data_IF_384819376131
#
_entry.id   IF_384819376131
#
_cell.length_a   1.000
_cell.length_b   1.000
_cell.length_c   1.000
_cell.angle_alpha   90.00
_cell.angle_beta   90.00
_cell.angle_gamma   90.00
#
_symmetry.space_group_name_H-M   'P 1'
#
loop_
_entity.id
_entity.type
_entity.pdbx_description
1 polymer ?
#
# COMPACT_ATOMS: atom_id res chain seq x y z
N UNK A 1 0.48 -21.48 30.52
CA UNK A 1 -0.15 -20.85 30.63
C UNK A 1 0.40 -19.43 30.45
N UNK A 2 0.88 -18.72 31.22
CA UNK A 2 1.77 -17.72 31.36
C UNK A 2 2.83 -17.38 30.33
N UNK A 3 3.53 -18.60 29.59
CA UNK A 3 5.02 -18.10 28.93
C UNK A 3 4.00 -17.97 27.68
N UNK A 4 3.16 -18.52 27.24
CA UNK A 4 2.08 -18.50 25.93
C UNK A 4 1.20 -17.16 26.00
N UNK A 5 1.15 -16.66 27.04
CA UNK A 5 0.66 -15.19 27.13
C UNK A 5 1.43 -14.07 27.14
N UNK A 6 3.27 -14.17 27.26
CA UNK A 6 4.19 -13.00 27.10
C UNK A 6 4.42 -13.53 25.96
N UNK A 7 4.64 -14.70 25.00
CA UNK A 7 5.10 -15.02 23.37
C UNK A 7 3.68 -14.22 22.49
N UNK A 8 2.63 -14.41 23.07
CA UNK A 8 1.08 -13.45 22.29
C UNK A 8 2.22 -11.93 22.61
N UNK A 9 2.28 -11.50 23.45
CA UNK A 9 2.73 -10.05 23.40
C UNK A 9 3.57 -9.40 22.67
N UNK A 10 4.71 -10.32 22.72
CA UNK A 10 6.15 -10.15 22.24
C UNK A 10 5.47 -10.41 20.71
N UNK A 11 4.71 -11.21 20.22
CA UNK A 11 4.69 -11.52 18.63
C UNK A 11 3.83 -10.21 18.00
N UNK A 12 2.19 -9.75 19.37
CA UNK A 12 1.64 -8.51 19.03
C UNK A 12 2.53 -7.14 18.88
N UNK A 13 3.72 -6.89 19.85
CA UNK A 13 4.44 -5.75 19.62
C UNK A 13 5.37 -5.82 18.46
N UNK A 14 5.73 -7.11 18.11
CA UNK A 14 6.17 -7.06 16.86
C UNK A 14 5.69 -6.23 15.49
N UNK A 15 4.35 -7.15 15.62
CA UNK A 15 3.30 -7.11 14.85
C UNK A 15 2.76 -5.67 14.02
N UNK A 16 2.74 -4.71 15.61
CA UNK A 16 2.38 -3.77 15.69
C UNK A 16 3.01 -2.86 15.32
N UNK A 17 4.44 -2.44 15.52
CA UNK A 17 6.01 -2.05 15.07
C UNK A 17 6.01 -1.68 13.75
N UNK A 18 6.22 -2.96 13.09
CA UNK A 18 6.26 -3.20 12.13
C UNK A 18 5.03 -2.72 11.05
N UNK A 19 3.97 -2.86 11.46
CA UNK A 19 2.81 -2.62 10.53
C UNK A 19 2.72 -0.60 10.89
N UNK A 20 3.20 0.04 11.60
CA UNK A 20 4.00 1.10 11.78
C UNK A 20 4.54 1.85 10.29
N UNK A 21 4.93 1.01 9.79
CA UNK A 21 5.46 1.60 8.55
C UNK A 21 4.24 1.81 7.19
N UNK A 22 3.20 0.98 7.50
CA UNK A 22 1.80 1.08 6.70
C UNK A 22 1.27 2.30 7.15
N UNK A 23 1.20 2.54 8.68
CA UNK A 23 0.22 3.65 9.18
C UNK A 23 1.74 5.24 8.31
N UNK A 24 2.67 5.24 8.49
CA UNK A 24 3.34 6.24 7.89
C UNK A 24 3.55 6.14 6.03
N UNK A 25 3.23 5.42 5.34
CA UNK A 25 2.62 5.55 3.91
C UNK A 25 1.08 5.94 4.19
N UNK A 26 0.19 5.99 5.37
CA UNK A 26 -1.18 5.94 5.19
C UNK A 26 -1.32 7.55 5.28
N UNK A 27 -0.18 8.03 6.37
CA UNK A 27 0.17 9.44 6.99
C UNK A 27 0.05 10.25 6.15
N UNK A 28 1.11 9.84 5.23
CA UNK A 28 2.34 11.25 3.64
C UNK A 28 0.47 10.81 2.67
N UNK A 29 0.08 9.53 2.04
CA UNK A 29 -0.96 9.88 0.98
C UNK A 29 -1.94 10.82 1.57
N UNK A 30 -2.59 10.54 2.96
CA UNK A 30 -3.59 11.23 3.40
C UNK A 30 -3.50 13.30 3.59
N UNK A 31 -2.10 13.10 4.00
CA UNK A 31 -1.23 14.66 3.93
C UNK A 31 -2.20 15.34 2.83
N UNK A 32 -1.62 14.96 1.42
CA UNK A 32 -1.27 15.48 -0.01
C UNK A 32 -2.94 15.71 -0.18
N UNK A 33 -4.12 14.55 0.33
CA UNK A 33 -5.46 15.21 -0.21
C UNK A 33 -6.32 16.22 0.49
N UNK A 34 -5.80 17.06 1.89
CA UNK A 34 -6.37 17.81 3.14
C UNK A 34 -4.95 18.96 2.91
N UNK A 35 -3.95 18.97 2.55
CA UNK A 35 -2.36 20.00 2.44
C UNK A 35 -2.42 21.04 1.18
N UNK A 36 -3.44 20.63 0.40
CA UNK A 36 -2.99 21.16 -1.18
C UNK A 36 -3.69 22.74 -1.00
N UNK A 37 -4.95 23.14 -0.01
CA UNK A 37 -4.90 24.45 -0.04
C UNK A 37 -3.93 25.32 0.30
N UNK A 38 -2.98 24.81 1.73
CA UNK A 38 -2.05 25.31 2.45
C UNK A 38 -0.89 25.29 1.74
N UNK A 39 -0.62 24.54 0.95
CA UNK A 39 0.95 24.10 0.54
C UNK A 39 0.44 25.09 -0.54
N UNK A 40 -0.92 25.69 -1.65
CA UNK A 40 -1.16 27.14 -2.64
C UNK A 40 -0.58 28.03 -1.84
N UNK A 41 -1.20 28.20 -0.56
CA UNK A 41 -1.22 30.07 -0.13
C UNK A 41 0.39 29.70 0.24
N UNK A 42 1.32 29.12 0.35
CA UNK A 42 2.70 29.15 0.66
C UNK A 42 3.70 28.95 -0.43
N UNK A 43 3.51 28.32 -1.13
CA UNK A 43 4.29 27.95 -2.15
C UNK A 43 3.78 28.11 -3.67
N UNK A 44 2.50 28.63 -3.82
CA UNK A 44 1.86 29.49 -4.81
C UNK A 44 2.02 28.09 -5.93
N UNK A 45 1.38 26.77 -4.94
CA UNK A 45 1.34 25.65 -5.81
C UNK A 45 -0.18 25.80 -6.46
N UNK A 46 -0.72 26.22 -6.91
CA UNK A 46 -2.11 25.89 -7.62
C UNK A 46 -2.90 24.91 -7.71
N UNK A 47 -3.79 25.02 -7.35
CA UNK A 47 -4.76 23.54 -6.82
C UNK A 47 -5.22 23.23 -8.47
N UNK A 48 -5.04 22.06 -8.81
CA UNK A 48 -5.18 21.71 -10.37
C UNK A 48 -3.75 21.81 -11.15
N UNK A 49 -2.86 22.43 -10.85
CA UNK A 49 -1.97 23.02 -12.01
C UNK A 49 -1.25 21.63 -12.10
N UNK A 50 0.00 21.63 -12.96
CA UNK A 50 0.72 20.49 -13.55
C UNK A 50 1.96 20.43 -12.28
N UNK A 51 2.02 21.66 -11.67
CA UNK A 51 2.96 21.72 -10.79
C UNK A 51 2.70 20.91 -9.08
N UNK A 52 1.59 20.95 -9.14
CA UNK A 52 1.10 20.08 -7.93
C UNK A 52 0.73 18.65 -8.32
N UNK A 53 0.45 17.85 -9.77
CA UNK A 53 0.80 16.84 -10.36
C UNK A 53 1.88 16.31 -9.94
N UNK A 54 3.48 16.95 -10.38
CA UNK A 54 4.87 16.86 -10.38
C UNK A 54 4.73 16.75 -8.66
N UNK A 55 4.97 17.76 -8.29
CA UNK A 55 4.88 17.77 -6.43
C UNK A 55 4.49 16.19 -5.75
N UNK A 56 3.28 15.87 -6.10
CA UNK A 56 2.65 14.72 -5.56
C UNK A 56 3.45 13.34 -6.64
N UNK A 57 3.50 13.28 -7.13
CA UNK A 57 4.48 12.15 -7.92
C UNK A 57 5.31 11.84 -7.80
N UNK A 58 6.29 13.01 -6.78
CA UNK A 58 8.00 12.95 -6.82
C UNK A 58 7.92 11.42 -6.10
N UNK A 59 7.14 11.41 -5.10
CA UNK A 59 7.09 10.48 -4.29
C UNK A 59 7.19 9.32 -4.66
N UNK A 60 6.53 8.70 -5.77
CA UNK A 60 6.30 7.51 -6.59
C UNK A 60 7.76 7.18 -7.10
N UNK A 61 8.69 8.58 -7.15
CA UNK A 61 10.17 8.15 -7.33
C UNK A 61 11.13 7.90 -6.60
N UNK A 62 10.65 8.07 -5.68
CA UNK A 62 11.39 8.44 -4.01
C UNK A 62 10.84 6.66 -3.78
N UNK A 63 9.87 6.20 -3.57
CA UNK A 63 9.04 4.70 -3.54
C UNK A 63 10.04 3.55 -4.65
N UNK A 64 10.09 3.98 -5.41
CA UNK A 64 11.00 2.89 -6.88
C UNK A 64 12.25 2.51 -6.45
N UNK A 65 12.85 4.19 -6.10
CA UNK A 65 14.18 4.14 -5.68
C UNK A 65 14.31 3.43 -4.17
N UNK A 66 13.68 3.39 -3.38
CA UNK A 66 13.68 2.38 -1.94
C UNK A 66 13.77 1.04 -2.35
N UNK A 67 12.96 0.99 -2.80
CA UNK A 67 12.07 -0.68 -3.60
C UNK A 67 13.12 -1.14 -4.07
N UNK A 68 14.11 -0.26 -5.13
CA UNK A 68 15.11 -1.01 -5.74
C UNK A 68 16.41 -1.12 -4.80
N UNK A 69 16.67 -0.31 -3.72
CA UNK A 69 17.62 -0.09 -3.27
C UNK A 69 17.17 -2.09 -1.41
N UNK A 70 15.95 -2.21 -1.76
CA UNK A 70 15.60 -2.63 -0.27
C UNK A 70 16.03 -4.06 -0.18
N UNK A 71 16.03 -4.92 -1.65
CA UNK A 71 16.63 -6.05 -1.54
C UNK A 71 17.88 -6.01 -1.06
N UNK A 72 18.84 -5.30 -1.57
CA UNK A 72 20.22 -5.16 -0.71
C UNK A 72 20.36 -4.53 0.50
N UNK A 73 19.49 -3.67 1.09
CA UNK A 73 19.61 -3.40 2.58
C UNK A 73 18.74 -4.63 3.37
N UNK A 74 18.08 -5.70 2.81
CA UNK A 74 17.07 -6.66 3.78
C UNK A 74 18.18 -7.31 3.73
N UNK A 75 18.75 -7.65 2.73
CA UNK A 75 20.14 -8.98 2.46
C UNK A 75 21.18 -8.60 3.67
N UNK A 76 21.57 -7.53 3.26
CA UNK A 76 23.09 -6.63 3.89
C UNK A 76 22.81 -6.39 5.19
N UNK A 77 21.90 -5.44 5.38
CA UNK A 77 21.79 -4.70 7.21
C UNK A 77 21.07 -5.88 7.85
N UNK A 78 19.91 -6.57 7.38
CA UNK A 78 18.87 -7.67 7.77
C UNK A 78 17.50 -6.62 7.84
N UNK A 79 16.46 -7.47 7.98
CA UNK A 79 14.93 -6.90 8.04
C UNK A 79 14.98 -5.20 8.89
N UNK A 80 15.27 -5.67 10.20
CA UNK A 80 15.34 -4.67 11.26
C UNK A 80 15.52 -3.41 10.98
N UNK A 81 16.86 -3.53 10.66
CA UNK A 81 17.76 -2.50 10.49
C UNK A 81 17.59 -1.69 9.07
N UNK A 82 16.87 -2.50 8.43
CA UNK A 82 16.05 -1.74 7.08
C UNK A 82 14.79 -1.14 7.02
N UNK A 83 14.06 -1.18 8.08
CA UNK A 83 13.47 -0.65 8.79
C UNK A 83 13.57 0.65 9.75
N UNK A 84 14.67 0.51 10.07
CA UNK A 84 15.36 1.43 11.11
C UNK A 84 15.62 3.04 10.03
N UNK A 85 16.23 2.32 9.16
CA UNK A 85 16.55 3.05 7.51
C UNK A 85 15.30 3.99 7.11
N UNK A 86 14.34 2.80 6.86
CA UNK A 86 13.23 3.20 6.34
C UNK A 86 12.35 4.70 7.52
N UNK A 87 12.31 4.76 8.84
CA UNK A 87 11.77 5.13 9.79
C UNK A 87 13.07 6.61 10.15
N UNK A 88 14.64 6.53 9.89
CA UNK A 88 15.06 7.45 9.68
C UNK A 88 15.12 8.19 8.57
N UNK A 89 14.68 7.68 7.71
CA UNK A 89 14.01 8.51 6.21
C UNK A 89 12.95 9.42 6.44
N UNK A 90 12.17 8.53 6.93
CA UNK A 90 10.77 9.86 7.29
C UNK A 90 10.77 10.39 8.27
N UNK A 91 11.47 10.19 9.18
CA UNK A 91 11.46 11.21 10.30
C UNK A 91 11.95 12.52 10.18
N UNK A 92 13.38 12.21 9.25
CA UNK A 92 14.17 12.84 8.49
C UNK A 92 13.04 14.53 7.27
N UNK A 93 12.49 12.80 6.53
CA UNK A 93 11.52 14.33 5.29
C UNK A 93 10.92 14.94 6.17
N UNK A 94 9.56 14.20 7.15
CA UNK A 94 8.65 14.75 7.71
C UNK A 94 9.33 16.16 8.60
N UNK A 95 10.27 15.69 9.44
CA UNK A 95 11.31 16.76 10.12
C UNK A 95 11.85 18.25 9.30
N UNK A 96 12.25 17.84 8.31
CA UNK A 96 12.51 19.09 7.37
C UNK A 96 11.58 19.76 6.72
N UNK A 97 10.39 19.11 6.08
CA UNK A 97 9.35 19.74 5.82
C UNK A 97 8.43 20.40 6.39
N UNK A 98 8.72 20.42 8.07
CA UNK A 98 8.12 21.36 8.83
C UNK A 98 8.31 22.30 9.17
N UNK A 99 9.69 22.47 8.82
CA UNK A 99 10.89 23.82 8.68
C UNK A 99 9.94 24.82 7.38
N UNK A 100 9.06 24.33 6.43
CA UNK A 100 9.01 25.28 5.65
C UNK A 100 9.72 25.70 4.86
N UNK A 101 11.14 25.16 4.55
CA UNK A 101 12.07 25.33 3.91
C UNK A 101 11.09 25.54 2.04
N UNK A 102 12.19 26.36 1.13
CA UNK A 102 11.77 26.61 -0.12
C UNK A 102 11.60 25.47 -0.69
N UNK A 103 10.52 25.33 -2.04
CA UNK A 103 9.99 24.54 -2.51
C UNK A 103 10.90 23.18 -3.07
N UNK A 104 12.19 23.62 -3.60
CA UNK A 104 13.06 22.76 -4.05
C UNK A 104 13.45 22.13 -2.51
N UNK A 105 13.85 21.86 -1.65
CA UNK A 105 14.39 21.21 -0.63
C UNK A 105 12.80 20.18 -0.09
N UNK A 106 11.16 20.69 -0.18
CA UNK A 106 10.22 20.21 0.20
C UNK A 106 9.86 19.52 -0.75
N UNK A 107 10.40 19.38 -2.13
CA UNK A 107 10.42 18.37 -2.80
C UNK A 107 11.53 17.23 -2.71
N UNK A 108 12.67 17.37 -2.43
CA UNK A 108 13.45 16.60 -2.04
C UNK A 108 13.39 16.02 -0.85
N UNK A 109 12.90 16.45 0.43
CA UNK A 109 12.00 16.01 1.34
C UNK A 109 10.26 14.88 1.33
N UNK A 110 10.03 14.98 0.01
CA UNK A 110 8.85 14.62 -0.66
C UNK A 110 9.84 13.04 -1.17
N UNK A 111 10.84 13.08 -1.97
CA UNK A 111 11.73 12.04 -2.51
C UNK A 111 11.92 11.12 -1.27
N UNK A 112 12.67 11.70 -0.75
CA UNK A 112 13.33 10.93 0.89
C UNK A 112 11.87 10.18 1.60
N UNK A 113 11.13 10.58 1.67
CA UNK A 113 9.55 10.14 2.30
C UNK A 113 9.37 8.99 1.67
N UNK A 114 9.17 9.14 -0.12
CA UNK A 114 8.97 8.22 -0.71
C UNK A 114 9.87 7.07 -0.57
N UNK A 115 11.25 7.22 -0.48
CA UNK A 115 12.71 6.11 -0.41
C UNK A 115 12.17 5.82 0.94
N UNK A 116 11.61 5.99 1.94
CA UNK A 116 11.94 5.28 3.42
C UNK A 116 9.99 4.88 3.06
N UNK A 117 8.96 5.34 2.39
CA UNK A 117 7.91 3.84 2.08
C UNK A 117 8.54 2.83 1.03
N UNK A 118 9.36 3.20 -0.28
CA UNK A 118 9.36 1.79 -0.36
C UNK A 118 10.67 0.91 0.17
N UNK A 119 10.80 1.50 0.97
CA UNK A 119 12.17 -0.10 2.02
C UNK A 119 10.99 -0.25 2.61
N UNK A 120 10.14 0.48 3.53
CA UNK A 120 9.27 -0.03 4.91
C UNK A 120 8.13 -1.23 3.95
N UNK A 121 7.49 -0.82 2.66
CA UNK A 121 6.73 -1.25 1.81
C UNK A 121 6.99 -3.38 1.33
N UNK A 122 8.45 -3.06 1.35
CA UNK A 122 9.28 -4.29 0.86
C UNK A 122 9.46 -4.74 2.23
N UNK A 123 10.39 -3.83 2.97
CA UNK A 123 10.97 -4.73 4.50
C UNK A 123 9.92 -5.09 5.47
N UNK A 124 8.32 -4.29 5.73
CA UNK A 124 7.45 -4.49 6.47
C UNK A 124 7.13 -5.99 6.27
N UNK A 125 6.45 -6.58 4.90
CA UNK A 125 5.29 -7.62 4.82
C UNK A 125 6.37 -8.80 5.03
N UNK A 126 7.71 -8.59 4.49
CA UNK A 126 9.45 -9.86 4.44
C UNK A 126 9.16 -10.46 6.12
N UNK A 127 9.54 -9.01 6.90
CA UNK A 127 10.15 -9.28 7.82
C UNK A 127 8.65 -9.65 9.02
N UNK A 128 7.34 -9.23 9.01
CA UNK A 128 5.95 -10.10 9.50
C UNK A 128 6.14 -11.39 9.16
N UNK A 129 6.47 -11.55 7.68
CA UNK A 129 5.94 -13.53 7.20
C UNK A 129 7.44 -13.77 7.72
N UNK A 130 8.51 -13.57 8.15
CA UNK A 130 9.49 -14.08 8.82
C UNK A 130 9.24 -14.38 10.70
N UNK A 131 9.11 -13.40 10.91
CA UNK A 131 8.76 -13.12 12.80
C UNK A 131 7.87 -13.47 13.14
N UNK A 132 6.47 -13.86 12.38
CA UNK A 132 5.20 -13.95 12.92
C UNK A 132 5.02 -15.59 12.88
N UNK A 133 4.33 -16.29 13.30
CA UNK A 133 3.98 -17.62 13.52
C UNK A 133 3.15 -17.86 12.32
N UNK A 134 3.37 -18.74 11.80
CA UNK A 134 2.61 -19.85 10.32
C UNK A 134 0.78 -19.43 10.53
N UNK A 135 0.27 -19.74 11.71
CA UNK A 135 -1.24 -19.54 11.92
C UNK A 135 -1.74 -17.99 11.59
N UNK A 136 -0.91 -16.60 11.79
CA UNK A 136 -1.74 -15.43 11.51
C UNK A 136 -0.49 -14.64 10.05
N UNK A 137 -0.19 -15.47 9.68
CA UNK A 137 1.03 -14.67 8.26
C UNK A 137 -0.15 -13.76 7.33
N UNK A 138 -1.11 -15.08 7.53
CA UNK A 138 -2.41 -14.21 6.06
C UNK A 138 -2.94 -12.46 7.10
N UNK A 139 -3.32 -12.68 8.25
CA UNK A 139 -3.71 -11.69 8.71
C UNK A 139 -2.41 -10.54 8.93
N UNK A 140 -1.28 -10.94 8.82
CA UNK A 140 -0.11 -9.74 8.62
C UNK A 140 0.04 -8.90 7.96
N UNK A 141 -0.43 -9.16 6.22
CA UNK A 141 -0.53 -8.60 5.13
C UNK A 141 -2.17 -7.61 4.84
N UNK A 142 -3.22 -7.75 6.14
CA UNK A 142 -4.06 -7.33 5.94
C UNK A 142 -3.98 -6.38 6.92
N UNK A 143 -2.87 -6.44 8.51
CA UNK A 143 -2.71 -5.35 9.12
C UNK A 143 -2.15 -4.60 8.52
N UNK A 144 -0.68 -4.95 7.75
CA UNK A 144 -0.32 -3.46 7.32
C UNK A 144 -1.36 -2.44 6.15
N UNK A 145 -1.93 -3.29 5.60
CA UNK A 145 -3.30 -2.51 5.28
C UNK A 145 -4.06 -1.43 5.70
N UNK A 146 -4.52 -2.45 6.80
CA UNK A 146 -5.57 -1.36 8.28
C UNK A 146 -5.04 -0.21 8.42
N UNK A 147 -3.47 -0.03 8.46
CA UNK A 147 -2.56 0.68 9.16
C UNK A 147 -2.29 1.71 8.20
N UNK A 148 -2.28 1.50 6.64
CA UNK A 148 -2.23 2.76 6.19
C UNK A 148 -3.49 3.51 6.03
N UNK A 149 -4.89 2.67 5.54
CA UNK A 149 -6.32 3.21 5.77
C UNK A 149 -6.46 3.91 7.04
N UNK A 150 -6.16 3.80 8.12
CA UNK A 150 -5.76 4.13 9.39
C UNK A 150 -4.85 5.53 9.40
N UNK A 151 -3.81 5.60 8.69
CA UNK A 151 -2.74 6.32 8.65
C UNK A 151 -3.86 7.91 7.90
N UNK A 152 -4.52 6.78 6.60
CA UNK A 152 -4.91 8.23 5.47
C UNK A 152 -6.52 8.97 6.90
N UNK A 153 -6.67 8.36 7.27
CA UNK A 153 -8.21 8.66 8.22
C UNK A 153 -7.45 9.63 9.33
N UNK A 154 -6.49 9.37 10.16
CA UNK A 154 -6.37 9.90 11.34
C UNK A 154 -5.42 11.53 10.81
N UNK A 155 -4.28 11.50 9.72
CA UNK A 155 -3.87 12.57 9.17
C UNK A 155 -4.98 13.42 8.78
N UNK A 156 -6.06 12.78 7.84
CA UNK A 156 -7.32 13.79 7.71
C UNK A 156 -7.90 14.39 8.59
N UNK A 157 -8.08 13.96 9.57
CA UNK A 157 -8.79 14.28 11.17
C UNK A 157 -7.59 15.26 11.83
N UNK A 158 -6.71 14.90 12.09
CA UNK A 158 -5.51 15.90 12.50
C UNK A 158 -5.37 16.96 12.32
N UNK A 159 -5.20 17.23 10.42
CA UNK A 159 -5.18 18.20 10.07
C UNK A 159 -6.59 18.94 9.66
N UNK A 160 -7.68 18.57 9.93
CA UNK A 160 -9.28 19.25 9.58
C UNK A 160 -8.80 19.90 11.56
N UNK A 161 -8.90 19.41 12.24
CA UNK A 161 -8.70 19.80 13.91
C UNK A 161 -7.15 20.82 13.91
N UNK A 162 -6.33 20.82 13.22
CA UNK A 162 -5.01 21.76 13.43
C UNK A 162 -5.85 23.17 12.52
N UNK A 163 -6.52 23.20 11.23
CA UNK A 163 -6.90 23.88 10.68
C UNK A 163 -8.10 24.59 11.45
N UNK A 164 -9.12 24.11 11.94
CA UNK A 164 -10.10 24.44 13.09
C UNK A 164 -9.50 25.48 14.26
N UNK A 165 -8.52 24.80 14.86
CA UNK A 165 -8.21 25.10 16.34
C UNK A 165 -6.85 26.42 15.86
N UNK A 166 -6.08 26.62 15.04
CA UNK A 166 -4.49 27.30 14.67
C UNK A 166 -5.51 28.39 14.35
N UNK A 167 -5.96 28.31 12.52
CA UNK A 167 -6.51 29.57 11.87
C UNK A 167 -5.50 29.62 11.39
N UNK A 168 -3.94 29.71 11.54
CA UNK A 168 -2.60 30.27 10.99
C UNK A 168 -2.59 29.31 10.28
N UNK A 169 -2.28 29.97 8.71
CA UNK A 169 -1.89 28.44 7.62
C UNK A 169 -0.68 27.84 7.69
N UNK A 170 0.31 28.73 7.94
CA UNK A 170 1.93 28.52 8.34
C UNK A 170 2.11 27.49 9.10
N UNK A 171 1.29 27.96 9.94
CA UNK A 171 1.28 26.83 11.73
C UNK A 171 0.63 26.03 11.60
N UNK A 172 -0.13 26.04 10.90
CA UNK A 172 -0.92 24.59 10.28
C UNK A 172 -0.12 23.79 9.65
N UNK A 173 0.22 24.47 8.46
CA UNK A 173 1.13 23.26 7.97
C UNK A 173 2.76 22.66 8.22
N UNK A 174 2.82 23.51 9.45
CA UNK A 174 3.79 22.81 10.34
C UNK A 174 3.61 21.93 11.11
N UNK A 175 2.35 22.20 12.11
CA UNK A 175 1.60 21.05 12.54
C UNK A 175 1.17 19.93 11.86
N UNK A 176 0.52 19.74 10.94
CA UNK A 176 0.51 18.83 10.11
C UNK A 176 1.71 17.95 9.45
N UNK A 177 2.45 18.51 9.52
CA UNK A 177 3.87 18.21 9.43
C UNK A 177 4.77 17.35 10.28
N UNK A 178 4.41 17.77 11.22
CA UNK A 178 5.24 17.49 12.93
C UNK A 178 3.98 16.52 13.45
N UNK A 179 3.12 16.25 13.02
CA UNK A 179 2.07 14.82 13.30
C UNK A 179 3.16 13.86 12.49
N UNK A 180 3.42 13.73 11.48
CA UNK A 180 4.00 12.82 10.63
C UNK A 180 4.71 12.82 10.92
N UNK A 181 6.13 13.92 11.56
CA UNK A 181 7.36 13.39 12.10
C UNK A 181 7.04 12.82 14.03
N UNK A 182 6.17 13.01 14.12
CA UNK A 182 5.72 12.50 15.76
C UNK A 182 5.82 11.14 15.69
N UNK A 183 5.02 10.46 14.31
CA UNK A 183 4.54 9.08 14.18
C UNK A 183 5.87 8.35 13.63
N UNK A 184 6.44 9.11 12.86
CA UNK A 184 8.05 8.69 11.96
C UNK A 184 8.86 8.19 13.42
N UNK A 185 8.85 9.10 14.15
CA UNK A 185 9.42 8.80 15.68
C UNK A 185 9.07 8.08 16.21
N UNK A 186 7.82 7.55 16.46
CA UNK A 186 7.30 5.92 17.35
C UNK A 186 7.82 5.27 16.22
N UNK A 187 7.78 4.98 15.11
CA UNK A 187 7.69 3.90 14.42
C UNK A 187 9.89 3.76 14.74
N UNK A 188 10.38 4.89 14.54
CA UNK A 188 11.93 4.68 14.59
C UNK A 188 12.31 3.99 16.25
N UNK A 189 11.63 4.89 17.38
CA UNK A 189 11.86 4.11 18.76
C UNK A 189 11.47 2.70 18.43
N UNK A 190 10.17 1.92 18.23
CA UNK A 190 9.84 0.83 18.05
C UNK A 190 10.67 0.12 17.53
N UNK A 191 10.99 0.10 16.49
CA UNK A 191 12.14 -0.55 15.30
C UNK A 191 13.59 -0.84 16.44
N UNK A 192 14.28 0.08 17.00
CA UNK A 192 15.03 -0.40 17.94
C UNK A 192 15.05 -1.32 19.34
N UNK A 193 13.73 -1.65 19.61
CA UNK A 193 12.79 -2.83 20.56
C UNK A 193 13.03 -4.54 19.39
N UNK A 194 12.68 -3.68 18.07
CA UNK A 194 12.54 -5.29 17.60
C UNK A 194 13.64 -6.26 17.40
N UNK A 195 13.26 -7.50 17.35
CA UNK A 195 14.29 -8.38 17.29
C UNK A 195 14.74 -8.38 16.33
N UNK A 196 15.81 -9.52 15.52
CA UNK A 196 16.53 -9.23 14.33
C UNK A 196 15.62 -10.48 13.73
N UNK A 197 15.17 -10.59 12.50
CA UNK A 197 14.83 -11.80 11.90
C UNK A 197 15.61 -13.46 12.06
N UNK A 198 14.83 -14.50 12.78
CA UNK A 198 15.57 -15.19 12.57
C UNK A 198 16.18 -16.10 11.39
N UNK A 199 15.44 -15.79 10.26
CA UNK A 199 16.03 -16.55 9.02
C UNK A 199 16.75 -15.93 8.55
N UNK A 200 16.97 -14.59 8.48
CA UNK A 200 18.61 -13.48 8.47
C UNK A 200 19.46 -13.98 9.08
N UNK A 201 19.48 -13.99 10.60
CA UNK A 201 20.17 -14.82 11.46
C UNK A 201 21.19 -15.92 10.95
N UNK A 202 20.25 -17.15 10.47
CA UNK A 202 20.58 -18.14 9.99
C UNK A 202 21.57 -17.76 8.46
N UNK A 203 20.96 -17.35 7.87
CA UNK A 203 21.86 -16.66 6.39
C UNK A 203 23.05 -15.65 6.59
N UNK A 204 23.30 -15.62 7.95
CA UNK A 204 24.25 -14.86 8.63
C UNK A 204 25.48 -16.07 9.37
N UNK A 205 24.63 -17.17 9.47
CA UNK A 205 25.82 -18.21 10.27
C UNK A 205 25.64 -18.21 11.73
N UNK A 206 24.47 -17.37 12.42
CA UNK A 206 24.38 -16.69 13.41
C UNK A 206 22.83 -17.90 14.23
N UNK A 207 23.32 -18.98 14.23
CA UNK A 207 22.56 -19.59 14.67
C UNK A 207 21.86 -19.53 16.23
N UNK A 208 22.70 -19.58 17.07
CA UNK A 208 22.73 -19.24 18.49
C UNK A 208 21.67 -18.36 18.60
N UNK A 209 21.95 -17.74 17.80
CA UNK A 209 21.05 -15.85 18.27
C UNK A 209 19.79 -15.98 17.80
N UNK A 210 19.52 -16.96 16.35
CA UNK A 210 18.08 -17.18 15.83
C UNK A 210 17.58 -18.26 16.84
N UNK A 211 17.88 -19.00 17.26
CA UNK A 211 17.52 -20.04 18.30
C UNK A 211 16.97 -19.24 19.92
N UNK A 212 17.77 -18.22 20.10
CA UNK A 212 17.47 -17.43 20.91
C UNK A 212 16.36 -16.84 21.02
N UNK A 213 15.82 -16.13 19.86
CA UNK A 213 15.12 -15.20 19.42
C UNK A 213 13.46 -16.01 18.59
N UNK A 214 13.92 -17.27 18.22
CA UNK A 214 13.02 -18.28 18.08
C UNK A 214 12.22 -18.75 19.34
N UNK A 215 13.09 -19.10 20.68
CA UNK A 215 12.67 -19.69 21.85
C UNK A 215 11.76 -18.55 22.81
N UNK A 216 11.85 -17.36 22.39
CA UNK A 216 10.75 -15.92 22.70
C UNK A 216 9.71 -15.95 21.96
N UNK A 217 9.55 -16.13 20.56
CA UNK A 217 8.39 -16.53 19.85
C UNK A 217 7.63 -17.81 19.46
N UNK A 218 8.55 -18.88 19.73
CA UNK A 218 7.92 -20.62 19.70
C UNK A 218 7.66 -21.39 20.87
N UNK A 219 7.13 -21.75 20.65
CA UNK A 219 7.37 -23.20 21.18
C UNK A 219 8.53 -23.90 21.35
N UNK A 220 9.17 -24.65 22.17
CA UNK A 220 10.84 -25.16 22.05
C UNK A 220 10.87 -26.34 21.06
N UNK A 221 9.85 -27.13 20.87
CA UNK A 221 9.81 -28.17 19.33
C UNK A 221 9.05 -27.26 18.42
N UNK A 222 8.96 -26.07 18.31
CA UNK A 222 8.42 -25.52 16.83
C UNK A 222 10.07 -24.83 16.00
N UNK A 223 10.78 -24.49 17.34
CA UNK A 223 11.89 -23.88 17.16
C UNK A 223 12.98 -24.77 16.22
N UNK A 224 12.99 -26.04 16.85
CA UNK A 224 14.06 -26.85 16.34
C UNK A 224 14.01 -27.39 15.07
N UNK A 225 12.67 -27.56 15.28
CA UNK A 225 11.50 -27.73 13.19
C UNK A 225 12.09 -26.77 12.70
N UNK A 226 11.85 -25.99 12.92
CA UNK A 226 12.09 -24.28 12.00
C UNK A 226 13.88 -24.12 11.66
N UNK A 227 14.26 -24.28 12.45
CA UNK A 227 15.70 -24.18 12.50
C UNK A 227 16.38 -25.26 11.46
N UNK A 228 16.08 -26.23 11.83
CA UNK A 228 16.11 -28.31 10.95
C UNK A 228 15.86 -27.52 9.41
N UNK A 229 14.60 -27.15 8.88
CA UNK A 229 14.09 -26.73 8.02
C UNK A 229 14.84 -25.69 7.27
N UNK A 230 15.12 -24.82 8.06
CA UNK A 230 15.94 -23.54 7.14
C UNK A 230 17.05 -23.96 6.76
N UNK A 231 17.84 -24.89 7.64
CA UNK A 231 19.48 -25.15 7.55
C UNK A 231 19.39 -25.95 6.41
N UNK A 232 18.51 -27.16 6.14
CA UNK A 232 17.83 -27.96 4.76
C UNK A 232 17.57 -26.75 3.69
N UNK A 233 16.76 -25.85 3.72
CA UNK A 233 16.67 -24.87 2.54
C UNK A 233 17.98 -24.17 2.50
N UNK A 234 19.15 -24.11 3.26
CA UNK A 234 20.39 -23.32 3.31
C UNK A 234 21.13 -24.41 2.54
N UNK A 235 21.21 -25.48 2.88
CA UNK A 235 22.02 -26.83 2.41
C UNK A 235 22.01 -27.54 0.97
N UNK A 236 20.47 -27.04 0.37
CA UNK A 236 19.99 -26.83 -0.92
C UNK A 236 21.39 -26.13 -2.07
N UNK A 237 21.79 -26.61 -3.14
CA UNK A 237 22.30 -25.43 -3.85
C UNK A 237 21.43 -24.58 -4.25
N UNK A 238 22.10 -23.14 -4.13
CA UNK A 238 21.80 -21.90 -4.60
C UNK A 238 21.59 -22.02 -6.33
N UNK A 239 20.16 -22.18 -6.44
CA UNK A 239 20.25 -21.93 -8.12
C UNK A 239 20.40 -20.58 -8.49
N UNK A 240 21.09 -20.26 -9.59
CA UNK A 240 21.81 -18.63 -10.01
C UNK A 240 20.22 -17.79 -9.76
N UNK A 241 19.90 -17.09 -9.40
CA UNK A 241 19.06 -15.89 -9.65
C UNK A 241 18.53 -15.80 -11.35
N UNK A 242 19.88 -15.62 -12.27
CA UNK A 242 20.15 -15.48 -13.48
C UNK A 242 19.87 -17.09 -14.26
N UNK A 243 19.61 -18.26 -14.00
CA UNK A 243 19.35 -19.47 -14.18
C UNK A 243 17.71 -19.32 -14.21
N UNK A 244 17.51 -19.05 -13.21
CA UNK A 244 15.85 -19.29 -13.11
C UNK A 244 14.93 -18.20 -13.89
N UNK A 245 15.59 -16.67 -13.69
CA UNK A 245 14.76 -15.61 -14.16
C UNK A 245 15.22 -16.04 -16.33
N UNK A 246 16.05 -16.95 -16.28
CA UNK A 246 15.81 -17.29 -17.78
C UNK A 246 14.72 -18.51 -18.04
N UNK A 247 14.22 -18.49 -17.27
CA UNK A 247 12.75 -19.54 -17.75
C UNK A 247 11.91 -19.28 -17.90
N UNK A 248 11.25 -19.70 -19.19
CA UNK A 248 9.78 -19.17 -19.48
C UNK A 248 8.60 -18.86 -18.64
N UNK A 249 8.61 -19.97 -17.60
CA UNK A 249 7.35 -19.92 -16.84
C UNK A 249 7.42 -18.72 -15.53
N UNK A 250 8.61 -17.74 -16.03
CA UNK A 250 9.00 -16.91 -14.60
C UNK A 250 8.32 -15.76 -15.13
N UNK A 251 8.22 -15.18 -16.66
CA UNK A 251 7.96 -14.04 -17.04
C UNK A 251 6.42 -14.55 -17.34
N UNK A 252 6.03 -15.88 -17.12
CA UNK A 252 4.71 -15.84 -17.24
C UNK A 252 3.67 -15.08 -16.04
N UNK A 253 4.70 -15.87 -15.01
CA UNK A 253 4.26 -15.69 -13.67
C UNK A 253 4.05 -13.95 -12.98
N UNK A 254 5.46 -13.46 -13.37
CA UNK A 254 5.74 -11.83 -13.27
C UNK A 254 5.18 -11.15 -14.28
N UNK A 255 4.50 -11.33 -15.56
CA UNK A 255 3.38 -10.65 -15.74
C UNK A 255 2.24 -10.78 -15.43
N UNK A 256 1.43 -12.16 -14.63
CA UNK A 256 0.57 -11.66 -13.85
C UNK A 256 0.55 -10.73 -12.69
N UNK A 257 1.65 -10.96 -12.42
CA UNK A 257 2.26 -10.16 -10.39
C UNK A 257 1.81 -8.43 -11.38
N UNK A 258 2.99 -8.15 -12.78
CA UNK A 258 3.06 -6.85 -12.95
C UNK A 258 1.34 -6.45 -13.22
N UNK A 259 0.57 -6.87 -14.02
CA UNK A 259 -0.45 -6.50 -14.00
C UNK A 259 -1.56 -6.33 -13.11
N UNK A 260 -1.73 -7.55 -11.93
CA UNK A 260 -2.42 -6.96 -10.84
C UNK A 260 -1.62 -6.11 -10.09
N UNK A 261 -1.10 -5.54 -10.06
CA UNK A 261 -0.41 -3.89 -9.26
C UNK A 261 -0.56 -2.88 -9.92
N UNK A 262 -0.25 -3.18 -11.64
CA UNK A 262 -0.84 -2.39 -12.55
C UNK A 262 -2.00 -1.60 -12.30
N UNK A 263 -2.95 -2.42 -12.16
CA UNK A 263 -4.57 -2.50 -12.18
C UNK A 263 -5.27 -1.89 -10.79
N UNK A 264 -4.17 -2.29 -9.56
CA UNK A 264 -4.76 -1.93 -8.30
C UNK A 264 -4.18 0.11 -8.48
N UNK A 265 -3.54 0.35 -9.40
CA UNK A 265 -3.19 1.74 -9.52
C UNK A 265 -4.60 2.35 -10.63
N UNK A 266 -4.30 1.49 -11.34
CA UNK A 266 -5.20 2.08 -12.68
C UNK A 266 -7.02 1.67 -12.80
N UNK A 267 -7.41 1.54 -11.39
CA UNK A 267 -8.82 1.53 -10.82
C UNK A 267 -8.72 3.03 -10.41
N UNK A 268 -8.04 3.68 -10.09
CA UNK A 268 -7.86 4.69 -10.03
C UNK A 268 -8.13 5.77 -8.55
N UNK A 269 -7.64 4.72 -7.96
CA UNK A 269 -7.78 4.90 -5.87
C UNK A 269 -7.04 5.91 -5.72
N UNK A 270 -6.00 6.31 -5.98
CA UNK A 270 -4.93 7.53 -5.76
C UNK A 270 -5.99 9.00 -6.11
N UNK A 271 -6.78 8.88 -7.21
CA UNK A 271 -7.19 10.13 -7.70
C UNK A 271 -8.44 10.58 -6.81
N UNK A 272 -8.70 9.42 -6.14
CA UNK A 272 -10.43 9.39 -5.07
C UNK A 272 -9.77 9.91 -4.06
N UNK A 273 -8.60 9.44 -3.31
CA UNK A 273 -8.09 9.66 -2.35
C UNK A 273 -7.52 10.98 -2.30
N UNK A 274 -6.57 11.67 -3.45
CA UNK A 274 -6.15 13.31 -3.45
C UNK A 274 -7.26 13.84 -3.43
N UNK A 275 -8.25 14.07 -4.25
CA UNK A 275 -9.12 14.81 -5.09
C UNK A 275 -10.38 14.51 -3.99
N UNK A 276 -10.72 13.52 -3.61
CA UNK A 276 -12.25 13.44 -3.45
C UNK A 276 -12.41 14.62 -2.39
N UNK A 277 -11.80 15.60 -1.23
CA UNK A 277 -12.41 16.47 -0.68
C UNK A 277 -12.66 17.83 -1.75
N UNK A 278 -11.77 17.51 -3.19
CA UNK A 278 -12.65 18.76 -4.34
C UNK A 278 -13.28 18.23 -5.13
N UNK A 279 -13.69 17.23 -5.49
CA UNK A 279 -14.76 17.02 -5.70
C UNK A 279 -16.32 17.35 -5.00
N UNK A 280 -16.09 17.23 -3.92
CA UNK A 280 -16.86 17.28 -2.86
C UNK A 280 -17.61 18.75 -2.34
N UNK A 281 -15.85 19.68 -2.88
CA UNK A 281 -16.43 21.18 -2.87
C UNK A 281 -16.87 21.49 -3.56
N UNK A 282 -17.48 21.18 -5.02
CA UNK A 282 -18.09 21.42 -6.16
C UNK A 282 -19.84 21.15 -6.07
N UNK A 283 -19.66 20.06 -4.94
CA UNK A 283 -20.89 20.06 -4.04
C UNK A 283 -21.72 20.98 -3.76
N UNK A 284 -21.03 21.76 -3.10
CA UNK A 284 -21.72 22.49 -1.77
C UNK A 284 -22.18 21.99 -0.74
N UNK A 285 -21.66 20.92 -0.38
CA UNK A 285 -21.54 19.69 0.89
C UNK A 285 -20.82 20.43 2.28
N UNK A 286 -20.67 19.86 3.17
CA UNK A 286 -19.43 20.39 4.39
C UNK A 286 -18.47 19.61 4.06
N UNK A 287 -17.28 20.17 3.73
CA UNK A 287 -16.12 19.81 2.76
C UNK A 287 -15.53 19.03 3.65
N UNK A 288 -15.55 19.59 4.88
CA UNK A 288 -14.61 18.88 6.14
C UNK A 288 -15.35 16.98 6.73
N UNK A 289 -16.86 17.94 6.97
CA UNK A 289 -17.41 16.26 7.00
C UNK A 289 -17.67 15.21 5.93
N UNK A 290 -17.64 15.46 4.58
CA UNK A 290 -17.36 14.61 3.48
C UNK A 290 -16.71 14.11 3.09
N UNK A 291 -15.26 14.69 3.38
CA UNK A 291 -13.72 13.81 3.08
C UNK A 291 -13.41 13.36 4.38
N UNK A 292 -13.55 13.64 5.75
CA UNK A 292 -14.01 12.97 6.75
C UNK A 292 -14.46 11.53 6.41
N UNK A 293 -15.85 11.74 6.16
CA UNK A 293 -16.36 10.37 6.10
C UNK A 293 -15.75 9.67 5.14
N UNK A 294 -14.97 9.88 4.00
CA UNK A 294 -14.60 9.03 2.64
C UNK A 294 -12.99 8.27 3.54
N UNK A 295 -12.31 9.07 4.19
CA UNK A 295 -11.41 8.34 4.78
C UNK A 295 -11.80 7.50 5.86
N UNK A 296 -13.01 7.92 6.49
CA UNK A 296 -13.70 6.52 7.81
C UNK A 296 -13.70 5.87 7.40
N UNK A 297 -15.00 5.95 5.93
CA UNK A 297 -15.44 4.74 5.54
C UNK A 297 -14.42 3.84 4.72
N UNK A 298 -13.31 4.46 4.38
CA UNK A 298 -11.84 3.78 3.80
C UNK A 298 -11.74 2.83 4.59
N UNK A 299 -11.42 3.54 6.08
CA UNK A 299 -10.71 2.56 7.00
C UNK A 299 -11.37 1.63 7.80
N UNK A 300 -12.98 2.06 7.66
CA UNK A 300 -13.67 0.69 7.99
C UNK A 300 -14.07 -0.47 7.43
N UNK A 301 -13.82 0.16 6.29
CA UNK A 301 -13.85 -0.84 4.46
C UNK A 301 -12.84 -2.07 4.86
N UNK A 302 -11.91 -2.08 5.73
CA UNK A 302 -10.99 -2.58 5.35
C UNK A 302 -10.98 -3.77 6.27
N UNK A 303 -11.43 -3.77 7.54
CA UNK A 303 -12.01 -4.76 8.70
C UNK A 303 -12.37 -5.90 7.83
N UNK A 304 -13.79 -6.07 6.59
CA UNK A 304 -14.23 -7.03 6.08
C UNK A 304 -13.23 -7.65 5.31
N UNK A 305 -12.30 -7.13 4.72
CA UNK A 305 -11.44 -7.55 4.05
C UNK A 305 -10.30 -8.93 4.68
N UNK A 306 -10.34 -8.61 5.71
CA UNK A 306 -9.47 -9.70 6.79
C UNK A 306 -10.43 -10.66 6.80
N UNK A 307 -11.76 -10.72 6.55
CA UNK A 307 -12.92 -12.36 7.02
C UNK A 307 -13.12 -12.43 5.46
N UNK A 308 -12.96 -11.85 4.63
CA UNK A 308 -13.49 -12.46 3.04
C UNK A 308 -12.25 -13.33 1.89
N UNK A 309 -10.84 -12.13 2.20
CA UNK A 309 -10.07 -12.86 1.77
C UNK A 309 -9.72 -14.79 1.96
N UNK A 310 -10.03 -15.20 3.01
CA UNK A 310 -9.94 -16.04 3.63
C UNK A 310 -11.35 -17.00 3.01
N UNK A 311 -12.29 -16.15 3.21
CA UNK A 311 -13.82 -17.28 3.22
C UNK A 311 -14.14 -17.29 1.62
N UNK A 312 -13.86 -15.75 0.71
CA UNK A 312 -14.33 -15.85 -0.63
C UNK A 312 -13.17 -16.20 -1.97
N UNK A 313 -11.78 -16.31 -1.25
CA UNK A 313 -10.58 -16.43 -2.24
C UNK A 313 -10.26 -15.04 -2.85
N UNK A 314 -9.06 -14.92 -3.38
CA UNK A 314 -8.56 -14.12 -3.82
C UNK A 314 -9.31 -13.14 -4.95
N UNK A 315 -8.92 -14.43 -6.61
CA UNK A 315 -9.98 -14.25 -7.48
C UNK A 315 -10.91 -13.33 -7.58
N UNK A 316 -11.66 -14.20 -6.79
CA UNK A 316 -13.45 -13.98 -6.70
C UNK A 316 -13.61 -12.24 -6.01
N UNK A 317 -13.18 -12.23 -4.60
CA UNK A 317 -12.78 -10.96 -4.48
C UNK A 317 -12.22 -9.79 -5.06
N UNK A 318 -11.50 -10.19 -5.66
CA UNK A 318 -10.74 -8.55 -6.82
C UNK A 318 -11.75 -8.84 -8.04
N UNK A 319 -12.51 -9.83 -8.22
CA UNK A 319 -13.59 -9.39 -9.10
C UNK A 319 -15.15 -8.37 -9.09
N UNK A 320 -15.35 -9.13 -7.66
CA UNK A 320 -16.51 -8.11 -7.02
C UNK A 320 -16.09 -7.29 -6.61
N UNK A 321 -14.80 -6.73 -6.61
CA UNK A 321 -14.62 -5.32 -5.75
C UNK A 321 -14.44 -4.48 -6.67
N UNK A 322 -13.81 -5.17 -8.51
CA UNK A 322 -13.69 -4.31 -9.37
C UNK A 322 -14.92 -3.59 -9.86
N UNK A 323 -16.08 -5.21 -10.19
CA UNK A 323 -17.36 -4.47 -10.78
C UNK A 323 -18.44 -3.54 -10.25
N UNK A 324 -18.14 -3.47 -8.47
CA UNK A 324 -18.30 -2.67 -7.69
C UNK A 324 -17.84 -1.50 -7.96
N UNK A 325 -16.50 -0.87 -8.00
CA UNK A 325 -15.84 -0.15 -8.45
C UNK A 325 -16.51 0.48 -10.03
N UNK A 326 -16.56 -0.48 -11.10
CA UNK A 326 -17.13 -0.33 -11.96
C UNK A 326 -18.23 0.60 -12.43
N UNK A 327 -19.56 -0.10 -11.18
CA UNK A 327 -20.42 0.50 -11.71
C UNK A 327 -20.67 2.07 -10.91
N UNK A 328 -19.92 1.91 -9.58
CA UNK A 328 -19.98 3.62 -8.68
C UNK A 328 -19.38 4.57 -9.63
N UNK A 329 -18.17 4.10 -10.34
CA UNK A 329 -17.14 4.92 -11.37
C UNK A 329 -18.41 5.61 -12.78
N UNK A 330 -19.06 4.19 -13.23
CA UNK A 330 -19.85 5.14 -14.29
C UNK A 330 -21.01 5.89 -14.02
N UNK A 331 -21.59 5.76 -12.32
CA UNK A 331 -22.83 6.65 -11.69
C UNK A 331 -22.09 8.01 -11.86
N UNK A 332 -20.85 7.99 -11.31
CA UNK A 332 -19.98 8.89 -10.56
C UNK A 332 -19.61 9.88 -12.05
N UNK A 333 -19.25 9.37 -13.16
CA UNK A 333 -19.15 10.27 -14.16
C UNK A 333 -20.43 11.16 -14.95
N UNK A 334 -21.76 10.26 -15.18
CA UNK A 334 -23.12 10.60 -14.90
C UNK A 334 -22.88 11.93 -14.22
N UNK A 335 -23.11 11.59 -12.70
CA UNK A 335 -22.74 12.71 -12.15
C UNK A 335 -22.62 13.80 -12.46
N UNK A 336 -20.92 13.68 -12.68
CA UNK A 336 -20.11 14.83 -13.43
C UNK A 336 -20.64 15.23 -14.24
N UNK A 337 -21.14 14.26 -15.51
CA UNK A 337 -21.82 15.26 -16.52
C UNK A 337 -22.92 16.34 -16.21
N UNK A 338 -23.92 16.01 -15.06
CA UNK A 338 -25.03 16.47 -15.02
C UNK A 338 -24.53 17.48 -14.31
N UNK A 339 -23.84 17.63 -13.53
CA UNK A 339 -23.14 18.61 -13.04
C UNK A 339 -22.48 20.16 -13.74
N UNK A 340 -21.62 19.30 -14.33
CA UNK A 340 -20.40 20.29 -15.19
C UNK A 340 -20.89 20.63 -16.48
N UNK A 341 -20.86 19.41 -16.89
CA UNK A 341 -21.75 19.75 -18.70
C UNK A 341 -22.88 20.20 -19.23
N UNK A 342 -24.04 19.33 -18.69
CA UNK A 342 -25.47 19.86 -18.35
C UNK A 342 -25.72 20.98 -17.46
N UNK A 343 -24.83 21.30 -16.42
CA UNK A 343 -25.01 22.35 -15.52
C UNK A 343 -26.66 22.67 -14.60
N UNK A 344 -26.73 21.04 -14.20
CA UNK A 344 -28.08 20.98 -13.94
C UNK A 344 -28.01 21.91 -11.94
N UNK A 345 -29.05 22.54 -12.08
CA UNK A 345 -29.45 23.09 -10.48
C UNK A 345 -29.49 22.61 -9.37
N UNK A 346 -29.79 21.17 -9.77
CA UNK A 346 -30.75 20.05 -8.67
C UNK A 346 -29.37 19.83 -7.65
N UNK A 347 -29.62 19.64 -6.12
CA UNK A 347 -28.50 19.06 -5.33
C UNK A 347 -28.38 17.31 -5.59
N UNK A 348 -29.73 16.63 -6.15
CA UNK A 348 -29.27 15.30 -6.62
C UNK A 348 -28.13 14.70 -7.02
N UNK A 349 -27.64 15.42 -8.11
CA UNK A 349 -26.19 14.45 -8.62
C UNK A 349 -25.23 14.51 -7.78
N UNK A 350 -25.21 15.63 -7.50
CA UNK A 350 -23.76 15.85 -6.43
C UNK A 350 -24.02 14.83 -4.84
N UNK A 351 -25.13 14.57 -4.23
CA UNK A 351 -25.87 13.40 -3.72
C UNK A 351 -25.28 12.22 -3.82
N UNK A 352 -25.85 11.76 -5.04
CA UNK A 352 -25.24 10.67 -5.97
C UNK A 352 -24.05 10.42 -6.06
N UNK A 353 -23.11 11.32 -6.40
CA UNK A 353 -21.84 11.54 -6.86
C UNK A 353 -21.11 11.14 -5.12
N UNK A 354 -21.67 11.42 -3.79
CA UNK A 354 -20.63 11.27 -2.46
C UNK A 354 -21.19 9.77 -2.37
N UNK A 355 -22.30 9.18 -2.50
CA UNK A 355 -22.13 7.81 -1.92
C UNK A 355 -21.82 6.68 -3.35
N UNK A 356 -22.10 7.17 -4.83
CA UNK A 356 -21.23 5.99 -5.57
C UNK A 356 -19.43 6.06 -5.34
N UNK A 357 -19.06 7.47 -4.52
CA UNK A 357 -17.80 7.62 -4.15
C UNK A 357 -17.49 6.76 -2.77
N UNK A 358 -18.36 6.86 -1.79
CA UNK A 358 -18.33 5.68 -0.41
C UNK A 358 -18.27 4.50 -0.94
N UNK A 359 -18.99 4.32 -2.35
CA UNK A 359 -19.54 2.72 -2.53
C UNK A 359 -18.11 2.15 -3.35
N UNK A 360 -17.49 3.20 -4.01
CA UNK A 360 -15.84 2.55 -4.84
C UNK A 360 -14.96 2.32 -3.70
N UNK A 361 -14.67 3.28 -2.93
CA UNK A 361 -13.98 3.28 -2.16
C UNK A 361 -13.92 1.94 -0.90
N UNK A 362 -15.40 1.91 -0.61
CA UNK A 362 -15.66 0.41 0.21
C UNK A 362 -15.70 -1.11 -0.89
N UNK A 363 -15.62 -1.22 -2.16
CA UNK A 363 -15.11 -1.49 -3.10
C UNK A 363 -14.00 -1.83 -2.99
N UNK A 364 -12.94 -0.94 -3.44
CA UNK A 364 -11.41 -1.09 -3.31
C UNK A 364 -11.09 -1.24 -1.86
N UNK A 365 -11.28 -1.36 -0.98
CA UNK A 365 -10.57 -1.42 0.24
C UNK A 365 -11.17 -3.02 0.65
N UNK A 366 -12.36 -3.01 0.27
CA UNK A 366 -12.32 -4.66 0.93
C UNK A 366 -11.82 -5.29 0.00
N UNK A 367 -11.44 -5.24 -1.20
CA UNK A 367 -10.76 -6.16 -2.34
C UNK A 367 -9.27 -5.82 -2.85
N UNK A 368 -9.35 -5.10 -3.80
CA UNK A 368 -7.88 -4.16 -4.54
C UNK A 368 -6.99 -3.40 -3.34
N UNK A 369 -6.82 -2.99 -2.27
CA UNK A 369 -6.28 -2.93 -1.66
C UNK A 369 -5.56 -4.07 -0.81
N UNK A 370 -5.67 -4.90 -0.19
CA UNK A 370 -5.24 -5.51 0.46
C UNK A 370 -4.80 -7.32 -0.23
N UNK A 371 -5.88 -7.37 -1.51
CA UNK A 371 -5.68 -8.69 -1.99
C UNK A 371 -4.73 -8.51 -2.99
N UNK A 372 -4.38 -7.44 -3.96
CA UNK A 372 -3.19 -7.74 -4.65
C UNK A 372 -1.81 -7.79 -4.17
N UNK A 373 -1.53 -7.16 -3.30
CA UNK A 373 -0.31 -7.21 -2.24
C UNK A 373 -0.03 -9.28 -2.10
N UNK A 374 -1.49 -9.13 -1.34
CA UNK A 374 -1.38 -10.81 -1.08
C UNK A 374 -1.43 -11.95 -1.89
N UNK A 375 -1.94 -11.74 -3.29
CA UNK A 375 -1.91 -12.57 -4.46
C UNK A 375 -0.89 -12.29 -4.72
N UNK A 376 -0.04 -11.14 -5.09
CA UNK A 376 1.56 -11.26 -5.56
C UNK A 376 2.49 -12.06 -4.60
N UNK A 377 2.30 -11.66 -3.61
CA UNK A 377 3.25 -12.74 -2.96
C UNK A 377 2.49 -14.26 -2.82
N UNK A 378 1.48 -14.42 -3.00
CA UNK A 378 1.24 -16.23 -2.84
C UNK A 378 1.61 -16.65 -4.16
N UNK A 379 1.41 -15.74 -5.14
CA UNK A 379 2.26 -16.13 -6.80
C UNK A 379 3.36 -16.38 -6.84
N UNK A 380 4.41 -16.06 -6.53
CA UNK A 380 5.93 -15.78 -6.87
C UNK A 380 6.09 -17.22 -5.53
N UNK A 381 7.04 -18.29 -6.38
CA UNK A 381 7.41 -19.15 -6.04
C UNK A 381 8.33 -18.87 -4.73
N UNK A 382 9.15 -19.64 -3.86
CA UNK A 382 9.68 -19.06 -2.44
C UNK A 382 11.40 -18.88 -3.37
N UNK A 383 11.89 -19.35 -4.48
CA UNK A 383 13.00 -19.15 -4.73
C UNK A 383 13.39 -17.46 -5.64
N UNK A 384 12.37 -17.41 -5.73
CA UNK A 384 12.46 -16.08 -6.73
C UNK A 384 11.51 -14.94 -6.33
N UNK A 385 11.08 -15.04 -5.26
CA UNK A 385 10.09 -14.21 -4.59
C UNK A 385 10.52 -13.03 -3.78
N UNK A 386 11.91 -12.69 -3.69
CA UNK A 386 11.60 -11.23 -3.33
C UNK A 386 11.88 -10.58 -4.72
N UNK A 387 12.94 -11.23 -5.80
CA UNK A 387 12.98 -10.68 -7.33
C UNK A 387 11.26 -10.31 -7.90
N UNK A 388 10.91 -11.16 -8.06
CA UNK A 388 8.91 -10.75 -8.17
C UNK A 388 8.25 -9.80 -7.16
N UNK A 389 8.48 -9.91 -6.30
CA UNK A 389 7.57 -8.77 -5.17
C UNK A 389 8.71 -7.62 -5.66
N UNK A 390 9.71 -7.09 -5.80
CA UNK A 390 10.61 -6.00 -6.13
C UNK A 390 9.66 -5.67 -7.43
N UNK A 391 10.10 -6.23 -8.56
CA UNK A 391 9.43 -5.66 -9.85
C UNK A 391 8.01 -5.72 -9.84
N UNK A 392 7.52 -5.92 -8.84
CA UNK A 392 5.67 -6.03 -8.88
C UNK A 392 5.39 -4.34 -8.50
N UNK A 393 6.70 -4.28 -7.09
CA UNK A 393 6.41 -2.77 -6.48
C UNK A 393 6.87 -1.78 -6.92
N UNK A 394 7.95 -2.30 -7.96
CA UNK A 394 8.38 -1.04 -9.27
C UNK A 394 7.58 -0.49 -9.27
N UNK A 395 6.37 -1.44 -10.72
CA UNK A 395 5.69 -1.28 -11.44
C UNK A 395 4.25 -0.28 -10.89
N UNK A 396 4.09 -1.09 -9.32
CA UNK A 396 2.73 -0.20 -8.69
C UNK A 396 3.61 1.24 -8.49
N UNK A 397 4.35 1.63 -8.08
CA UNK A 397 4.62 3.31 -7.72
C UNK A 397 5.01 3.58 -9.20
N UNK A 398 5.24 2.93 -10.24
CA UNK A 398 5.40 3.62 -11.05
C UNK A 398 3.81 4.26 -11.75
N UNK A 399 2.67 3.43 -11.43
CA UNK A 399 1.51 3.48 -12.57
C UNK A 399 0.96 4.46 -11.02
N UNK A 400 1.48 4.49 -9.84
CA UNK A 400 1.22 5.55 -8.74
C UNK A 400 1.59 6.88 -9.14
N UNK A 401 2.72 7.35 -9.98
CA UNK A 401 3.44 8.21 -10.34
C UNK A 401 2.60 8.78 -11.83
N UNK A 402 1.90 7.87 -12.64
CA UNK A 402 1.40 8.03 -13.76
C UNK A 402 0.02 8.48 -13.69
N UNK A 403 -0.87 7.90 -12.87
CA UNK A 403 -2.13 8.02 -12.18
C UNK A 403 -1.63 9.31 -11.74
N UNK A 404 -1.21 10.03 -10.58
CA UNK A 404 -1.29 10.93 -9.74
C UNK A 404 -1.12 11.96 -10.79
N UNK A 405 0.11 11.99 -11.72
CA UNK A 405 0.70 13.32 -12.59
C UNK A 405 -0.63 13.74 -13.60
N UNK A 406 -1.38 12.52 -14.07
CA UNK A 406 -2.20 12.56 -15.52
C UNK A 406 -3.24 12.84 -14.71
N UNK A 407 -4.05 12.78 -14.18
CA UNK A 407 -4.70 12.73 -13.41
C UNK A 407 -5.57 14.18 -13.30
N UNK A 408 -4.47 15.28 -12.46
CA UNK A 408 -4.84 16.70 -12.76
C UNK A 408 -5.41 17.20 -13.91
N UNK A 409 -4.65 16.57 -15.13
CA UNK A 409 -4.37 17.43 -16.20
C UNK A 409 -5.31 17.03 -16.94
N UNK A 410 -5.99 15.72 -16.84
CA UNK A 410 -7.51 15.48 -17.24
C UNK A 410 -8.44 16.02 -16.30
N UNK A 411 -8.42 16.02 -15.73
CA UNK A 411 -9.53 16.62 -14.50
C UNK A 411 -9.61 18.20 -14.89
N UNK A 412 -8.50 18.98 -15.53
CA UNK A 412 -8.53 20.21 -15.75
C UNK A 412 -9.03 20.58 -16.92
N UNK A 413 -9.20 19.38 -17.63
CA UNK A 413 -9.62 19.70 -19.16
C UNK A 413 -10.77 19.91 -19.45
N UNK A 414 -11.32 21.21 -19.12
CA UNK A 414 -12.41 21.50 -19.15
C UNK A 414 -13.70 20.89 -18.48
N UNK A 415 -14.98 20.92 -18.91
CA UNK A 415 -16.19 20.45 -18.46
C UNK A 415 -16.17 18.99 -18.64
N UNK A 416 -15.88 18.57 -19.89
CA UNK A 416 -15.54 16.81 -20.12
C UNK A 416 -14.56 16.21 -19.16
N UNK A 417 -13.60 17.01 -18.49
CA UNK A 417 -12.75 16.30 -17.90
C UNK A 417 -12.86 15.37 -17.34
N UNK A 418 -13.27 15.93 -16.08
CA UNK A 418 -14.14 14.85 -15.06
C UNK A 418 -14.86 13.05 -15.49
N UNK A 419 -16.04 13.95 -16.00
CA UNK A 419 -16.42 12.54 -16.53
C UNK A 419 -16.05 11.45 -17.45
N UNK A 420 -14.96 12.03 -18.08
CA UNK A 420 -14.13 11.32 -18.73
C UNK A 420 -13.22 10.47 -18.62
N UNK A 421 -12.56 10.97 -17.47
CA UNK A 421 -11.53 10.33 -16.17
C UNK A 421 -12.45 9.18 -15.87
N UNK A 422 -13.44 9.22 -15.20
CA UNK A 422 -14.40 8.69 -14.60
C UNK A 422 -14.61 6.70 -15.50
N UNK A 423 -14.89 7.76 -16.59
CA UNK A 423 -15.29 6.80 -17.15
C UNK A 423 -13.86 5.34 -18.31
N UNK A 424 -12.65 6.17 -18.21
CA UNK A 424 -11.40 5.58 -18.33
C UNK A 424 -10.90 4.65 -17.15
N UNK A 425 -11.52 4.98 -16.25
CA UNK A 425 -11.19 3.99 -14.74
C UNK A 425 -12.07 3.21 -14.70
N UNK A 426 -13.12 3.69 -15.27
CA UNK A 426 -14.17 2.45 -15.26
C UNK A 426 -13.84 1.17 -16.25
N UNK A 427 -13.55 1.66 -17.48
CA UNK A 427 -12.88 0.76 -18.97
C UNK A 427 -11.71 0.13 -18.05
N UNK A 428 -10.88 0.53 -17.35
CA UNK A 428 -9.61 -0.18 -16.49
C UNK A 428 -10.23 -1.28 -15.69
N UNK A 429 -11.30 -0.84 -15.11
CA UNK A 429 -12.01 -1.94 -14.06
C UNK A 429 -12.51 -2.65 -14.51
N UNK A 430 -13.11 -2.64 -16.08
CA UNK A 430 -13.77 -3.71 -17.44
C UNK A 430 -12.65 -4.70 -17.38
N UNK A 431 -11.45 -4.30 -18.12
CA UNK A 431 -10.23 -4.56 -18.21
C UNK A 431 -9.01 -5.33 -17.74
N UNK A 432 -9.51 -5.11 -16.22
CA UNK A 432 -9.27 -5.71 -15.00
C UNK A 432 -9.89 -7.43 -14.44
N UNK A 433 -11.31 -6.96 -14.80
CA UNK A 433 -12.45 -8.11 -14.62
C UNK A 433 -11.85 -9.27 -15.99
N UNK A 434 -11.77 -8.66 -16.96
CA UNK A 434 -11.10 -9.97 -18.18
C UNK A 434 -9.92 -10.54 -17.55
N UNK A 435 -9.08 -9.37 -17.47
CA UNK A 435 -7.65 -10.43 -16.90
C UNK A 435 -7.31 -11.13 -16.15
N UNK A 436 -8.64 -10.61 -15.22
CA UNK A 436 -8.69 -11.81 -13.73
C UNK A 436 -9.10 -12.94 -14.26
N UNK A 437 -10.31 -13.39 -15.00
CA UNK A 437 -10.83 -14.18 -15.52
C UNK A 437 -10.26 -15.42 -15.76
N UNK A 438 -9.28 -14.46 -17.26
CA UNK A 438 -8.47 -15.76 -17.93
C UNK A 438 -6.98 -15.68 -17.54
N UNK A 439 -5.93 -15.07 -16.76
CA UNK A 439 -4.86 -14.81 -16.47
C UNK A 439 -4.63 -15.44 -15.06
N UNK A 440 -5.37 -15.12 -13.96
CA UNK A 440 -5.35 -14.94 -12.41
C UNK A 440 -5.99 -16.33 -12.36
N UNK A 441 -4.91 -17.59 -11.33
CA UNK A 441 -5.27 -18.26 -10.45
C UNK A 441 -6.21 -18.01 -9.20
N UNK A 442 -6.30 -18.41 -8.39
CA UNK A 442 -7.13 -18.56 -7.28
C UNK A 442 -5.88 -19.32 -6.66
N UNK A 443 -5.58 -19.04 -5.22
CA UNK A 443 -4.65 -19.61 -4.67
C UNK A 443 -5.44 -19.91 -3.11
N UNK A 444 -6.54 -19.64 -2.78
CA UNK A 444 -7.03 -19.21 -1.42
C UNK A 444 -6.47 -21.40 -1.07
N UNK A 445 -6.00 -21.81 -0.02
CA UNK A 445 -6.24 -23.01 0.36
C UNK A 445 -5.14 -23.73 0.05
N UNK A 446 -4.22 -22.87 -1.24
CA UNK A 446 -2.98 -23.98 -1.92
C UNK A 446 -1.69 -23.63 -1.36
N UNK A 447 -0.99 -24.59 -1.00
CA UNK A 447 0.66 -24.37 -1.11
C UNK A 447 1.40 -23.33 -1.75
N UNK A 448 2.45 -23.19 -1.64
CA UNK A 448 3.20 -22.40 -2.31
C UNK A 448 4.00 -23.36 -3.17
N UNK A 449 4.63 -24.09 -2.59
CA UNK A 449 4.75 -25.25 -3.04
C UNK A 449 4.29 -26.41 -4.73
N UNK A 450 3.10 -25.95 -4.24
CA UNK A 450 2.33 -26.60 -5.10
C UNK A 450 2.03 -26.00 -6.25
N UNK A 451 1.89 -24.08 -6.20
CA UNK A 451 1.77 -23.57 -7.37
C UNK A 451 3.15 -23.52 -7.90
N UNK A 452 4.51 -23.82 -7.64
CA UNK A 452 5.68 -23.59 -7.87
C UNK A 452 5.43 -24.87 -8.81
N UNK A 453 5.32 -25.93 -8.51
CA UNK A 453 5.21 -27.43 -9.05
C UNK A 453 4.54 -27.15 -10.20
N UNK A 454 2.96 -26.84 -10.43
CA UNK A 454 1.92 -26.91 -10.84
C UNK A 454 2.56 -25.82 -12.30
N UNK A 455 3.21 -24.51 -11.70
CA UNK A 455 3.71 -23.40 -13.20
C UNK A 455 5.07 -24.11 -13.33
N UNK A 456 6.00 -25.63 -12.59
CA UNK A 456 6.80 -25.82 -13.16
C UNK A 456 6.79 -27.21 -14.19
N UNK A 457 5.29 -27.93 -13.72
CA UNK A 457 4.94 -28.99 -14.37
C UNK A 457 3.99 -28.29 -15.88
N UNK A 458 4.05 -27.03 -16.10
CA UNK A 458 3.56 -25.99 -17.48
C UNK A 458 2.17 -26.36 -17.75
N UNK A 459 1.42 -26.09 -16.60
CA UNK A 459 0.10 -25.61 -16.16
C UNK A 459 -0.46 -24.22 -16.42
N UNK A 460 -1.77 -24.00 -17.19
CA UNK A 460 -2.05 -23.01 -17.50
C UNK A 460 -2.14 -21.66 -16.07
N UNK A 461 -1.77 -20.53 -16.10
CA UNK A 461 -1.72 -19.23 -15.74
C UNK A 461 -2.88 -19.70 -13.94
N UNK A 462 -3.77 -19.65 -15.09
CA UNK A 462 -5.14 -19.34 -14.09
C UNK A 462 -5.77 -20.93 -13.33
N UNK A 463 -5.04 -22.03 -13.63
CA UNK A 463 -5.11 -23.30 -13.40
C UNK A 463 -4.34 -23.76 -12.09
N UNK A 464 -3.48 -22.77 -12.13
CA UNK A 464 -2.36 -23.16 -10.91
C UNK A 464 -2.43 -23.42 -9.64
N UNK A 465 -3.68 -23.25 -8.98
CA UNK A 465 -4.67 -23.51 -7.83
C UNK A 465 -5.60 -24.77 -7.71
N UNK A 466 -5.77 -25.36 -9.43
CA UNK A 466 -6.30 -26.36 -9.07
C UNK A 466 -5.54 -27.85 -9.14
N UNK A 467 -6.93 -28.40 -7.53
CA UNK A 467 -6.11 -29.72 -7.24
C UNK A 467 -5.09 -30.73 -8.38
#
# INVERSE_FOLDING_TARGET
MESQKEFRKIVIFICIVAALGGLLFGLDQGFIANAGKTLNHIYGIADGSIQEGNFNAILAFGGIAGTLCSGFFTRYLGRKNTLLVAGFSFLLGAFISSLLLPIEILTACRFTLGFGVGLASFATPLYLAETAPTNIRGAMSTLFQLMITFGIFLICLTNVVIVELVGHTEISLTLMFSVITLFAFLMLVGCFFLPKSPRWLMLKNREEEARAILTKTRKKDEVDLEISEIKQKLGEKKVSIIETVAKKYFWKILFVGIMIQMFQQLVGINMIIYYAPKFLEGAGLNIILAGLMVFFVNFLSTFPAIKWVEKWGRKKLLTVGAIIMMVSLLIAAYSFYLIDVSHTTSNAPKYVLLVFCLVYIFGFACSWGPVAWTLCSEIFPQRIREVGLTVTTIVNWTFVYVVVSNSNVIMSAGEWGKPLLFIVYAGFCLLSIIFLKFFVPETKGVSLEKIESNLVSGYKLKDLGKE
#
